data_IF_527327992769
#
_entry.id   IF_527327992769
#
_cell.length_a   1.000
_cell.length_b   1.000
_cell.length_c   1.000
_cell.angle_alpha   90.00
_cell.angle_beta   90.00
_cell.angle_gamma   90.00
#
_symmetry.space_group_name_H-M   'P 1'
#
loop_
_entity.id
_entity.type
_entity.pdbx_description
1 polymer ?
#
# COMPACT_ATOMS: atom_id res chain seq x y z
N UNK A 1 -28.72 6.76 20.34
CA UNK A 1 -28.16 5.51 19.23
C UNK A 1 -26.72 6.62 18.64
N UNK A 2 -25.94 5.90 19.27
CA UNK A 2 -24.67 7.01 18.19
C UNK A 2 -24.39 6.62 16.97
N UNK A 3 -24.52 7.55 15.95
CA UNK A 3 -24.34 7.18 14.91
C UNK A 3 -23.26 7.35 14.64
N UNK A 4 -22.60 5.78 14.05
CA UNK A 4 -21.16 5.36 14.13
C UNK A 4 -20.73 6.17 12.33
N UNK A 5 -20.27 7.34 12.39
CA UNK A 5 -19.75 7.72 11.47
C UNK A 5 -18.68 6.63 10.41
N UNK A 6 -19.25 6.89 9.38
CA UNK A 6 -18.70 5.58 8.69
C UNK A 6 -16.87 5.94 8.28
N UNK A 7 -16.23 4.50 8.76
CA UNK A 7 -14.89 4.60 8.41
C UNK A 7 -14.57 5.09 7.27
N UNK A 8 -14.91 6.16 6.43
CA UNK A 8 -14.18 6.48 5.60
C UNK A 8 -13.02 6.17 5.42
N UNK A 9 -12.57 4.99 4.52
CA UNK A 9 -11.10 4.77 4.08
C UNK A 9 -10.80 5.88 3.44
N UNK A 10 -9.85 6.28 4.14
CA UNK A 10 -8.76 7.85 3.45
C UNK A 10 -7.62 6.94 2.11
N UNK A 11 -8.09 6.41 1.21
CA UNK A 11 -7.35 5.79 0.04
C UNK A 11 -6.40 6.31 -0.40
N UNK A 12 -6.78 7.98 -0.90
CA UNK A 12 -5.64 8.68 -1.32
C UNK A 12 -4.45 8.62 0.26
N UNK A 13 -4.80 9.28 1.38
CA UNK A 13 -3.80 9.39 2.71
C UNK A 13 -2.90 7.55 2.04
N UNK A 14 -3.68 6.66 1.92
CA UNK A 14 -2.90 4.79 1.92
C UNK A 14 -2.01 5.17 0.92
N UNK A 15 -2.38 5.52 -0.41
CA UNK A 15 -1.63 6.14 -1.62
C UNK A 15 -0.56 7.12 -1.49
N UNK A 16 -0.31 7.75 -0.82
CA UNK A 16 0.28 8.99 -0.45
C UNK A 16 1.16 8.08 0.45
N UNK A 17 0.89 7.28 1.79
CA UNK A 17 2.11 6.71 2.08
C UNK A 17 2.70 5.70 1.79
N UNK A 18 1.81 4.89 0.68
CA UNK A 18 3.40 3.92 0.17
C UNK A 18 3.34 4.59 -1.03
N UNK A 19 3.40 5.86 -1.53
CA UNK A 19 4.41 6.64 -2.52
C UNK A 19 5.42 6.96 -1.72
N UNK A 20 5.57 7.68 -0.22
CA UNK A 20 6.40 7.93 0.50
C UNK A 20 7.22 7.02 1.17
N UNK A 21 6.75 5.69 1.08
CA UNK A 21 7.91 4.47 1.41
C UNK A 21 8.54 4.02 0.95
N UNK A 22 7.60 3.98 -0.59
CA UNK A 22 8.44 4.03 -2.01
C UNK A 22 10.11 4.79 -2.04
N UNK A 23 10.82 4.11 -2.95
CA UNK A 23 12.18 4.87 -2.82
C UNK A 23 12.58 4.91 -4.53
N UNK A 24 13.62 5.14 -5.06
CA UNK A 24 14.23 5.39 -6.55
C UNK A 24 14.61 3.78 -6.57
N UNK A 25 14.89 2.89 -5.75
CA UNK A 25 15.70 1.56 -5.83
C UNK A 25 14.43 0.43 -5.29
N UNK A 26 15.15 -0.55 -5.96
CA UNK A 26 13.93 -1.56 -5.69
C UNK A 26 13.58 -1.92 -4.69
N UNK A 27 12.96 -2.08 -4.06
CA UNK A 27 12.12 -2.54 -2.62
C UNK A 27 10.87 -3.74 -2.56
N UNK A 28 10.77 -5.04 -1.71
CA UNK A 28 10.01 -6.09 -1.70
C UNK A 28 8.62 -5.25 -1.48
N UNK A 29 7.38 -6.00 -2.34
CA UNK A 29 6.28 -5.31 -2.33
C UNK A 29 5.98 -5.45 -0.77
N UNK A 30 6.33 -6.42 0.30
CA UNK A 30 5.91 -7.16 0.95
C UNK A 30 6.81 -5.82 2.42
N UNK A 31 7.71 -5.57 1.94
CA UNK A 31 8.18 -4.35 2.86
C UNK A 31 7.28 -3.05 2.46
N UNK A 32 7.20 -2.83 1.58
CA UNK A 32 5.91 -1.64 1.12
C UNK A 32 4.49 -1.50 1.93
N UNK A 33 4.22 -2.78 1.73
CA UNK A 33 2.88 -3.29 2.85
C UNK A 33 3.01 -2.38 4.20
N UNK A 34 3.50 -3.57 4.54
CA UNK A 34 4.47 -3.32 6.54
C UNK A 34 4.49 -1.77 6.64
N UNK A 35 5.57 -1.08 5.91
CA UNK A 35 6.05 0.21 6.27
C UNK A 35 4.80 1.11 6.00
N UNK A 36 3.77 0.47 5.39
CA UNK A 36 2.36 1.60 4.52
C UNK A 36 1.84 1.13 5.75
N UNK A 37 1.34 0.11 6.01
CA UNK A 37 0.51 -0.25 7.54
C UNK A 37 0.81 0.03 8.95
N UNK A 38 2.30 0.73 9.29
CA UNK A 38 2.55 1.37 10.56
C UNK A 38 2.55 2.82 10.43
N UNK A 39 1.70 3.57 9.23
CA UNK A 39 1.53 5.01 8.85
C UNK A 39 0.51 5.08 9.84
N UNK A 40 0.39 6.09 10.86
CA UNK A 40 -0.60 6.52 11.27
C UNK A 40 -1.72 7.85 11.15
N UNK A 41 -1.85 8.04 9.53
CA UNK A 41 -2.17 8.63 8.82
C UNK A 41 -3.82 8.15 8.23
N UNK A 42 -3.99 6.94 8.42
CA UNK A 42 -5.05 6.17 7.95
C UNK A 42 -5.55 4.77 8.96
N UNK A 43 -7.21 4.42 8.81
CA UNK A 43 -7.34 3.62 9.20
C UNK A 43 -7.84 2.07 8.31
N UNK A 44 -6.97 0.63 8.87
CA UNK A 44 -7.71 0.01 8.23
C UNK A 44 -7.12 -1.59 9.23
N UNK A 45 -8.32 -2.24 8.77
CA UNK A 45 -8.27 -3.65 9.52
C UNK A 45 -6.40 -4.03 9.91
N UNK A 46 -6.79 -4.74 11.37
CA UNK A 46 -5.62 -5.33 11.05
C UNK A 46 -5.11 -6.72 10.61
N UNK A 47 -4.09 -6.85 10.72
CA UNK A 47 -3.55 -8.55 10.04
C UNK A 47 -3.67 -8.25 8.87
N UNK A 48 -3.74 -9.49 8.13
CA UNK A 48 -4.15 -10.00 6.90
C UNK A 48 -4.90 -8.60 5.55
N UNK A 49 -5.81 -8.97 6.35
CA UNK A 49 -6.98 -7.89 5.09
C UNK A 49 -6.83 -6.72 5.55
N UNK A 50 -5.68 -5.52 6.30
CA UNK A 50 -5.00 -4.58 6.19
C UNK A 50 -3.81 -4.69 4.83
N UNK A 51 -3.22 -5.81 5.02
CA UNK A 51 -2.45 -5.72 3.95
C UNK A 51 -2.98 -6.27 3.06
N UNK A 52 -3.84 -6.89 2.30
CA UNK A 52 -4.14 -7.00 1.10
C UNK A 52 -5.07 -6.04 0.40
N UNK A 53 -5.51 -5.15 1.43
CA UNK A 53 -5.77 -3.46 0.98
C UNK A 53 -4.74 -3.01 0.76
N UNK A 54 -3.74 -2.80 1.06
CA UNK A 54 -2.76 -1.99 0.98
C UNK A 54 -1.99 -2.69 -0.83
N UNK A 55 -1.64 -4.41 -0.72
CA UNK A 55 -1.14 -4.71 -1.52
C UNK A 55 -2.12 -4.19 -2.87
N UNK A 56 -3.43 -4.06 -2.84
CA UNK A 56 -4.57 -3.77 -4.03
C UNK A 56 -4.66 -2.40 -4.39
N UNK A 57 -4.05 -1.50 -3.38
CA UNK A 57 -3.44 0.26 -3.87
C UNK A 57 -2.26 0.26 -4.24
N UNK A 58 -0.91 -1.11 -3.84
CA UNK A 58 0.22 -0.69 -4.58
C UNK A 58 -0.22 -1.50 -6.25
N UNK A 59 -1.23 -2.24 -6.65
CA UNK A 59 -1.68 -2.61 -7.95
C UNK A 59 -1.92 -1.38 -8.74
N UNK A 60 -2.46 -0.91 -8.02
CA UNK A 60 -3.55 0.35 -8.70
C UNK A 60 -2.36 1.19 -9.02
N UNK A 61 -1.38 1.95 -8.49
CA UNK A 61 -0.13 2.57 -8.12
C UNK A 61 0.78 2.37 -9.67
N UNK A 62 0.98 0.96 -9.83
CA UNK A 62 1.99 0.19 -10.86
C UNK A 62 1.35 0.40 -11.83
N UNK A 63 -0.43 0.40 -12.26
CA UNK A 63 -1.42 0.20 -13.34
C UNK A 63 -1.31 1.91 -13.61
N UNK A 64 -1.15 2.66 -12.64
CA UNK A 64 -1.04 4.29 -13.14
C UNK A 64 0.17 4.64 -13.45
N UNK A 65 1.22 3.95 -13.90
CA UNK A 65 2.56 4.08 -13.82
C UNK A 65 3.09 5.40 -12.86
N UNK A 66 2.64 5.39 -11.31
CA UNK A 66 3.14 5.70 -10.60
C UNK A 66 4.32 4.81 -9.96
N UNK A 67 4.36 3.75 -9.63
CA UNK A 67 5.52 2.60 -9.43
C UNK A 67 5.95 1.73 -10.60
N UNK A 68 6.93 1.53 -10.61
CA UNK A 68 7.72 0.25 -11.40
C UNK A 68 7.41 -0.96 -10.66
N UNK A 69 7.10 -2.04 -11.36
CA UNK A 69 7.90 -3.40 -10.82
C UNK A 69 8.56 -4.22 -11.39
N UNK A 70 8.88 -4.85 -10.65
CA UNK A 70 9.53 -6.23 -10.92
C UNK A 70 9.15 -7.33 -10.59
N UNK A 71 8.96 -8.53 -11.29
CA UNK A 71 8.05 -10.09 -10.99
C UNK A 71 6.41 -9.45 -11.44
N UNK A 72 6.18 -10.90 -10.18
CA UNK A 72 4.78 -10.30 -10.24
C UNK A 72 4.02 -9.89 -8.74
N UNK A 73 3.65 -8.86 -8.64
CA UNK A 73 3.20 -7.95 -7.60
C UNK A 73 2.06 -8.70 -6.84
N UNK A 74 1.42 -10.05 -6.94
CA UNK A 74 0.75 -10.27 -6.31
C UNK A 74 1.78 -11.81 -5.28
N UNK A 75 2.77 -11.82 -6.05
CA UNK A 75 3.64 -12.50 -5.10
C UNK A 75 4.66 -11.87 -3.85
N UNK A 76 4.18 -11.25 -3.09
CA UNK A 76 4.80 -9.70 -2.24
C UNK A 76 6.39 -9.80 -2.04
N UNK A 77 6.77 -11.24 -1.90
CA UNK A 77 8.24 -11.84 -1.48
C UNK A 77 9.12 -11.80 -2.02
N UNK A 78 8.86 -12.12 -3.46
CA UNK A 78 9.23 -12.18 -4.64
C UNK A 78 9.06 -11.20 -5.83
N UNK A 79 8.68 -10.18 -5.74
CA UNK A 79 8.32 -8.70 -6.20
C UNK A 79 8.94 -7.52 -5.57
N UNK A 80 8.89 -6.91 -6.67
CA UNK A 80 9.90 -5.50 -5.65
C UNK A 80 9.68 -4.47 -6.91
N UNK A 81 8.82 -3.02 -6.03
CA UNK A 81 8.19 -1.79 -7.03
C UNK A 81 9.52 -0.89 -6.46
N UNK A 82 9.53 0.19 -7.21
CA UNK A 82 10.38 1.68 -7.07
C UNK A 82 9.76 2.70 -7.72
N UNK A 83 9.95 3.78 -7.38
CA UNK A 83 9.91 5.01 -7.72
C UNK A 83 10.07 4.89 -9.53
N UNK A 84 9.25 5.88 -10.48
CA UNK A 84 10.11 5.33 -11.56
C UNK A 84 11.03 6.40 -11.63
#
# INVERSE_FOLDING_TARGET
>A
MSSMKPATRDWAAVDEAILRVALPRWQKVATIIAKTSDARSFTLPEGEKGYEQIASRVEGLIQAGRLEVQGNPKLWRNSEVRLP
#
